data_IF_942260288802
#
_entry.id   IF_942260288802
#
_cell.length_a   1.000
_cell.length_b   1.000
_cell.length_c   1.000
_cell.angle_alpha   90.00
_cell.angle_beta   90.00
_cell.angle_gamma   90.00
#
_symmetry.space_group_name_H-M   'P 1'
#
loop_
_entity.id
_entity.type
_entity.pdbx_description
1 polymer ?
#
# COMPACT_ATOMS: atom_id res chain seq x y z
N UNK A 1 5.91 43.31 9.09
CA UNK A 1 6.01 41.97 9.04
C UNK A 1 5.16 41.45 7.96
N UNK A 2 6.46 40.15 7.41
CA UNK A 2 5.86 39.94 5.59
C UNK A 2 4.64 39.62 6.13
N UNK A 3 3.67 39.80 5.32
CA UNK A 3 2.66 39.12 4.55
C UNK A 3 2.22 37.92 4.68
N UNK A 4 1.71 37.33 4.96
CA UNK A 4 1.28 35.61 5.72
C UNK A 4 1.01 35.60 4.06
N UNK A 5 0.51 36.13 3.31
CA UNK A 5 0.95 35.42 1.52
C UNK A 5 2.31 35.20 0.67
N UNK A 6 3.33 36.49 1.73
CA UNK A 6 4.65 36.51 0.84
C UNK A 6 5.18 34.93 1.68
N UNK A 7 5.33 35.13 2.76
CA UNK A 7 5.52 33.81 3.58
C UNK A 7 4.93 32.22 2.56
N UNK A 8 3.82 32.27 2.51
CA UNK A 8 2.93 31.33 2.19
C UNK A 8 3.64 31.01 0.47
N UNK A 9 3.54 32.35 -0.23
CA UNK A 9 4.44 31.97 -1.46
C UNK A 9 6.01 31.10 -1.77
N UNK A 10 6.90 31.92 -0.66
CA UNK A 10 8.16 31.86 -0.22
C UNK A 10 7.99 30.33 -0.39
N UNK A 11 7.82 29.64 0.93
CA UNK A 11 7.77 27.97 1.39
C UNK A 11 6.83 27.13 0.20
N UNK A 12 5.85 27.72 0.13
CA UNK A 12 5.46 27.03 -0.73
C UNK A 12 6.63 26.89 -2.49
N UNK A 13 7.46 28.17 -2.73
CA UNK A 13 8.67 27.17 -4.09
C UNK A 13 9.38 26.89 -3.03
N UNK A 14 9.53 26.26 -2.05
CA UNK A 14 10.63 26.04 -1.20
C UNK A 14 10.21 24.31 -1.51
N UNK A 15 8.82 24.24 -1.22
CA UNK A 15 8.76 22.49 -1.14
C UNK A 15 8.41 21.99 -2.19
N UNK A 16 7.50 23.13 -4.15
CA UNK A 16 7.67 22.64 -4.60
C UNK A 16 9.35 22.20 -5.33
N UNK A 17 10.33 22.88 -4.68
CA UNK A 17 11.75 22.51 -5.37
C UNK A 17 12.08 21.42 -4.81
N UNK A 18 11.75 21.38 -3.16
CA UNK A 18 12.34 19.96 -2.62
C UNK A 18 11.42 18.57 -3.29
N UNK A 19 10.48 18.65 -3.34
CA UNK A 19 9.00 17.72 -4.11
C UNK A 19 9.75 17.70 -5.50
N UNK A 20 9.99 18.71 -6.40
CA UNK A 20 10.92 18.20 -7.64
C UNK A 20 12.00 17.53 -7.20
N UNK A 21 13.26 17.54 -6.58
CA UNK A 21 14.44 16.88 -6.55
C UNK A 21 14.00 15.64 -6.11
N UNK A 22 13.28 15.28 -5.21
CA UNK A 22 12.85 13.89 -4.83
C UNK A 22 12.50 12.93 -6.01
N UNK A 23 11.42 13.47 -6.63
CA UNK A 23 11.27 13.13 -7.85
C UNK A 23 12.38 12.96 -8.99
N UNK A 24 13.12 13.92 -9.21
CA UNK A 24 14.28 13.39 -9.68
C UNK A 24 15.56 12.71 -9.88
N UNK A 25 15.26 12.62 -8.31
CA UNK A 25 16.14 11.21 -7.29
C UNK A 25 15.91 10.11 -7.60
N UNK A 26 13.88 10.25 -7.70
CA UNK A 26 13.55 8.77 -8.24
C UNK A 26 13.37 8.77 -9.78
N UNK A 27 13.75 9.53 -10.50
CA UNK A 27 13.83 9.44 -11.73
C UNK A 27 15.25 8.59 -12.20
N UNK A 28 16.59 9.05 -11.81
CA UNK A 28 17.72 9.14 -12.70
C UNK A 28 18.50 8.09 -11.54
N UNK A 29 18.35 8.13 -9.81
CA UNK A 29 19.19 7.77 -9.23
C UNK A 29 18.95 5.77 -9.01
N UNK A 30 19.57 4.85 -9.33
CA UNK A 30 19.39 3.77 -9.00
C UNK A 30 19.80 3.19 -7.17
N UNK A 31 18.97 2.26 -6.81
CA UNK A 31 18.54 1.98 -5.51
C UNK A 31 18.45 3.02 -4.34
N UNK A 32 18.49 4.25 -5.07
CA UNK A 32 17.70 5.34 -4.13
C UNK A 32 16.47 5.64 -4.59
N UNK A 33 15.94 5.18 -5.74
CA UNK A 33 15.34 5.82 -6.38
C UNK A 33 13.42 5.55 -5.07
N UNK A 34 13.64 4.44 -4.54
CA UNK A 34 12.32 4.20 -3.55
C UNK A 34 12.45 5.52 -2.28
N UNK A 35 13.53 5.84 -2.00
CA UNK A 35 14.10 7.11 -0.91
C UNK A 35 12.75 7.88 -1.34
N UNK A 36 13.30 8.50 -2.28
CA UNK A 36 12.76 9.53 -3.09
C UNK A 36 11.17 9.44 -3.14
N UNK A 37 10.72 8.37 -3.54
CA UNK A 37 9.44 7.86 -3.91
C UNK A 37 8.33 8.12 -2.44
N UNK A 38 9.21 7.04 -1.44
CA UNK A 38 8.61 7.19 0.15
C UNK A 38 8.61 9.04 0.92
N UNK A 39 9.50 9.64 0.56
CA UNK A 39 9.65 10.83 1.39
C UNK A 39 9.14 12.03 0.13
N UNK A 40 8.64 12.03 -0.79
CA UNK A 40 8.02 13.00 -1.79
C UNK A 40 6.90 13.63 -1.16
N UNK A 41 5.46 12.85 -0.77
CA UNK A 41 4.76 13.40 -0.58
C UNK A 41 5.03 14.57 1.45
N UNK A 42 6.23 14.55 1.57
CA UNK A 42 6.64 15.11 2.92
C UNK A 42 6.82 16.66 2.86
N UNK A 43 7.06 17.18 1.84
CA UNK A 43 7.02 18.72 1.97
C UNK A 43 5.91 19.58 1.10
N UNK A 44 4.88 18.25 0.52
CA UNK A 44 3.83 18.97 0.13
C UNK A 44 3.04 18.78 1.30
N UNK A 45 3.00 17.71 2.56
CA UNK A 45 2.25 17.58 3.83
C UNK A 45 2.55 18.60 4.57
N UNK A 46 3.76 18.85 4.87
CA UNK A 46 4.06 19.86 5.17
C UNK A 46 3.69 21.51 5.15
N UNK A 47 3.49 21.47 3.68
CA UNK A 47 2.80 22.94 3.41
C UNK A 47 1.71 22.93 3.62
N UNK A 48 0.57 21.98 2.82
CA UNK A 48 -0.35 21.75 3.61
C UNK A 48 -1.15 21.58 4.95
N UNK A 49 -0.17 21.70 5.82
CA UNK A 49 -0.03 21.31 7.00
C UNK A 49 -0.67 22.85 7.95
N UNK A 50 0.05 23.83 7.14
CA UNK A 50 0.52 25.30 7.75
C UNK A 50 -0.16 26.12 6.84
N UNK A 51 -1.00 25.77 5.35
CA UNK A 51 -0.81 26.64 4.54
C UNK A 51 -2.78 26.18 4.47
N UNK A 52 -3.42 26.96 3.71
CA UNK A 52 -4.87 27.05 2.88
C UNK A 52 -4.88 25.73 2.35
N UNK A 53 -5.63 25.45 1.65
CA UNK A 53 -5.74 23.72 0.57
C UNK A 53 -5.52 24.55 -1.10
N UNK A 54 -6.21 25.60 -0.75
CA UNK A 54 -5.75 26.64 -2.33
C UNK A 54 -4.53 26.44 -2.71
N UNK A 55 -4.14 26.98 -1.61
CA UNK A 55 -2.56 26.82 -1.79
C UNK A 55 -1.74 25.70 -2.49
N UNK A 56 -2.42 24.73 -1.33
CA UNK A 56 -1.26 23.80 -1.80
C UNK A 56 -1.70 23.10 -2.63
N UNK A 57 -2.74 23.05 -3.51
CA UNK A 57 -3.01 22.67 -4.43
C UNK A 57 -2.19 23.67 -6.09
N UNK A 58 -2.00 24.56 -5.91
CA UNK A 58 -1.11 25.17 -6.55
C UNK A 58 0.33 24.75 -6.59
N UNK A 59 0.63 24.22 -5.08
CA UNK A 59 1.95 23.61 -5.01
C UNK A 59 2.17 22.64 -5.93
N UNK A 60 0.94 21.42 -6.01
CA UNK A 60 0.63 20.41 -6.66
C UNK A 60 0.82 20.15 -7.79
N UNK A 61 0.13 21.45 -8.61
CA UNK A 61 0.00 21.82 -10.36
C UNK A 61 1.41 21.89 -10.51
N UNK A 62 2.16 23.01 -9.81
CA UNK A 62 3.61 23.54 -9.85
C UNK A 62 4.63 22.33 -10.24
N UNK A 63 4.64 21.64 -8.88
CA UNK A 63 5.73 20.22 -8.57
C UNK A 63 5.30 19.11 -9.78
N UNK A 64 3.95 19.00 -10.18
CA UNK A 64 3.76 18.56 -11.18
C UNK A 64 4.46 18.60 -12.31
N UNK A 65 3.79 20.11 -12.80
CA UNK A 65 4.76 20.32 -14.31
C UNK A 65 6.17 20.52 -14.18
N UNK A 66 6.98 20.80 -13.10
CA UNK A 66 8.11 20.65 -12.71
C UNK A 66 8.62 19.44 -12.39
N UNK A 67 8.15 18.57 -12.31
CA UNK A 67 8.46 16.76 -12.69
C UNK A 67 8.45 16.46 -13.99
N UNK A 68 7.41 17.04 -14.87
CA UNK A 68 7.27 16.64 -16.16
C UNK A 68 8.27 17.51 -16.55
N UNK A 69 8.83 18.69 -16.74
CA UNK A 69 9.99 19.34 -17.33
C UNK A 69 11.32 18.93 -16.79
N UNK A 70 11.45 18.02 -15.67
CA UNK A 70 13.32 17.92 -15.05
C UNK A 70 13.16 15.93 -15.25
N UNK A 71 11.65 15.22 -15.42
CA UNK A 71 12.08 14.11 -14.80
C UNK A 71 11.18 13.33 -15.99
N UNK A 72 10.95 13.98 -16.75
CA UNK A 72 10.08 13.20 -18.27
C UNK A 72 8.29 12.87 -17.76
N UNK A 73 7.61 13.03 -18.63
CA UNK A 73 6.04 12.46 -19.66
C UNK A 73 5.73 11.30 -17.82
N UNK A 74 6.37 9.93 -17.91
CA UNK A 74 6.43 8.90 -17.36
C UNK A 74 6.72 9.20 -15.26
N UNK A 75 6.68 9.85 -14.94
CA UNK A 75 6.98 10.15 -13.87
C UNK A 75 5.93 11.25 -13.96
N UNK A 76 5.03 11.69 -14.11
CA UNK A 76 3.63 12.17 -13.39
C UNK A 76 2.44 11.66 -12.98
N UNK A 77 2.29 10.58 -13.41
CA UNK A 77 1.48 9.34 -12.28
C UNK A 77 1.99 8.99 -11.17
N UNK A 78 3.05 9.05 -11.01
CA UNK A 78 3.87 8.87 -9.59
C UNK A 78 3.66 10.44 -8.60
N UNK A 79 4.29 11.18 -9.59
CA UNK A 79 4.27 12.92 -8.95
C UNK A 79 2.30 13.02 -7.93
N UNK A 80 1.95 13.13 -9.55
CA UNK A 80 0.83 13.14 -9.26
C UNK A 80 -0.15 12.36 -7.36
N UNK A 81 0.03 11.21 -8.06
CA UNK A 81 -0.53 10.40 -7.01
C UNK A 81 0.09 10.49 -5.38
N UNK A 82 1.65 10.67 -5.00
CA UNK A 82 2.21 11.23 -4.16
C UNK A 82 2.13 12.81 -3.82
N UNK A 83 1.69 13.15 -4.15
CA UNK A 83 1.54 14.96 -4.41
C UNK A 83 0.23 15.17 -3.37
N UNK A 84 -1.37 14.37 -4.17
CA UNK A 84 -2.26 14.27 -3.42
C UNK A 84 -2.05 13.45 -2.25
N UNK A 85 -1.26 12.17 -1.77
CA UNK A 85 -1.38 12.16 -1.05
C UNK A 85 -0.60 13.25 -0.10
N UNK A 86 0.70 14.09 -0.30
CA UNK A 86 1.07 15.51 0.40
C UNK A 86 -0.12 15.99 0.94
N UNK A 87 -1.28 16.25 0.23
CA UNK A 87 -2.32 17.39 0.47
C UNK A 87 -3.38 16.71 1.38
N UNK A 88 -3.73 15.32 1.59
CA UNK A 88 -4.42 14.86 2.44
C UNK A 88 -3.64 14.52 3.68
N UNK A 89 -2.72 13.97 3.66
CA UNK A 89 -1.66 13.66 5.10
C UNK A 89 -2.06 15.23 5.70
N UNK A 90 -1.53 16.39 5.03
CA UNK A 90 -1.24 17.58 5.36
C UNK A 90 -2.48 18.13 6.01
N UNK A 91 -3.32 18.08 4.98
CA UNK A 91 -4.85 18.79 5.24
C UNK A 91 -5.30 17.73 6.74
N UNK A 92 -5.19 16.65 7.03
CA UNK A 92 -5.53 15.65 8.12
C UNK A 92 -4.89 16.20 9.41
N UNK A 93 -3.51 16.75 9.04
CA UNK A 93 -2.93 17.09 10.41
C UNK A 93 -3.11 18.52 10.97
N UNK A 94 -3.69 19.63 9.71
CA UNK A 94 -3.67 20.76 10.03
C UNK A 94 -5.82 20.94 10.76
N UNK A 95 -6.08 19.89 10.36
CA UNK A 95 -7.65 19.83 11.35
C UNK A 95 -7.60 18.97 12.22
N UNK A 96 -6.28 18.53 12.88
CA UNK A 96 -6.01 17.74 13.53
C UNK A 96 -6.93 16.59 13.87
N UNK A 97 -7.04 15.70 12.73
CA UNK A 97 -7.55 14.73 12.52
C UNK A 97 -7.36 13.18 13.26
N UNK A 98 -8.12 12.28 13.72
CA UNK A 98 -8.14 11.17 14.32
C UNK A 98 -6.89 10.38 13.55
N UNK A 99 -5.74 9.70 13.58
CA UNK A 99 -5.10 8.53 13.16
C UNK A 99 -6.21 7.39 11.81
N UNK A 100 -7.21 7.22 12.29
CA UNK A 100 -7.91 6.38 11.83
C UNK A 100 -8.45 7.13 10.96
N UNK A 101 -8.54 8.20 10.81
CA UNK A 101 -9.32 9.19 9.54
C UNK A 101 -8.16 9.58 8.53
N UNK A 102 -6.75 9.67 8.84
CA UNK A 102 -5.76 10.10 8.85
C UNK A 102 -5.19 8.98 8.10
N UNK A 103 -5.15 7.74 8.26
CA UNK A 103 -5.06 6.55 7.45
C UNK A 103 -5.91 6.11 6.22
N UNK A 104 -7.01 6.15 6.59
CA UNK A 104 -8.08 5.83 5.76
C UNK A 104 -8.08 6.84 4.59
N UNK A 105 -8.31 7.98 5.08
CA UNK A 105 -8.34 9.51 3.96
C UNK A 105 -7.18 9.26 3.18
N UNK A 106 -5.90 8.74 3.56
CA UNK A 106 -4.69 8.90 2.76
C UNK A 106 -4.49 7.78 1.71
N UNK A 107 -5.27 6.20 1.96
CA UNK A 107 -5.49 4.87 1.41
C UNK A 107 -6.61 5.41 0.06
N UNK A 108 -7.44 5.91 0.49
CA UNK A 108 -8.45 6.16 -0.53
C UNK A 108 -8.02 7.36 -1.16
N UNK A 109 -7.06 8.52 -1.17
CA UNK A 109 -7.02 8.85 -1.87
C UNK A 109 -5.47 8.22 -2.83
N UNK A 110 -4.83 7.40 -2.59
CA UNK A 110 -4.02 6.37 -3.10
C UNK A 110 -4.92 5.76 -3.87
N UNK A 111 -5.98 4.99 -3.45
CA UNK A 111 -6.73 4.51 -4.74
C UNK A 111 -7.33 4.90 -5.67
N UNK A 112 -7.62 6.28 -5.43
CA UNK A 112 -8.68 7.14 -6.10
C UNK A 112 -7.71 7.69 -7.35
N UNK A 113 -6.11 8.00 -7.01
CA UNK A 113 -5.41 8.35 -7.25
C UNK A 113 -5.30 7.22 -8.32
N UNK A 114 -4.60 6.42 -7.68
CA UNK A 114 -4.43 5.23 -8.95
C UNK A 114 -5.50 4.93 -10.34
N UNK A 115 -6.73 5.16 -9.78
CA UNK A 115 -8.07 4.45 -10.24
C UNK A 115 -7.59 5.71 -11.76
N UNK A 116 -7.85 7.35 -11.07
CA UNK A 116 -7.35 8.10 -12.42
C UNK A 116 -6.50 8.28 -13.32
N UNK A 117 -5.30 7.82 -12.63
CA UNK A 117 -4.39 7.69 -13.47
C UNK A 117 -4.45 6.17 -14.66
N UNK A 118 -4.79 5.74 -14.08
CA UNK A 118 -5.08 3.90 -15.05
C UNK A 118 -6.06 4.83 -15.57
N UNK A 119 -7.36 5.35 -15.53
CA UNK A 119 -8.13 5.76 -16.41
C UNK A 119 -7.26 6.11 -17.46
N UNK A 120 -6.71 7.79 -17.12
CA UNK A 120 -5.80 8.33 -17.95
C UNK A 120 -5.38 8.01 -19.02
N UNK A 121 -4.33 6.56 -18.59
CA UNK A 121 -3.59 5.87 -19.81
C UNK A 121 -4.30 5.16 -20.40
N UNK A 122 -5.36 4.71 -19.95
CA UNK A 122 -6.34 3.95 -21.05
C UNK A 122 -7.05 4.69 -22.42
N UNK A 123 -7.45 5.90 -22.17
CA UNK A 123 -8.20 6.81 -22.66
C UNK A 123 -7.07 7.85 -23.46
N UNK A 124 -5.96 8.29 -23.16
CA UNK A 124 -5.62 9.22 -23.66
C UNK A 124 -4.33 8.96 -24.31
N UNK A 125 -3.67 7.40 -23.43
CA UNK A 125 -1.95 6.71 -24.31
C UNK A 125 -2.68 5.98 -24.78
N UNK A 126 -3.90 5.17 -24.55
CA UNK A 126 -4.16 3.86 -25.55
C UNK A 126 -3.68 2.73 -24.52
N UNK A 127 -2.87 2.99 -23.42
CA UNK A 127 -2.04 2.09 -22.92
C UNK A 127 -3.30 1.62 -21.65
N UNK A 128 -3.64 -0.12 -21.86
CA UNK A 128 -3.66 -1.01 -21.16
C UNK A 128 -2.53 -1.77 -20.22
N UNK A 129 -2.69 -1.10 -19.19
CA UNK A 129 -1.26 -1.36 -18.50
C UNK A 129 -1.34 -3.10 -17.46
N UNK A 130 -2.52 -3.17 -17.82
CA UNK A 130 -3.49 -4.85 -16.93
C UNK A 130 -3.14 -5.67 -18.60
N UNK A 131 -3.79 -5.92 -19.55
CA UNK A 131 -3.42 -6.33 -20.21
C UNK A 131 -2.05 -6.85 -20.77
N UNK A 132 -0.86 -5.65 -20.74
CA UNK A 132 0.03 -5.42 -21.10
C UNK A 132 1.03 -6.24 -20.00
N UNK A 133 0.62 -6.57 -18.62
CA UNK A 133 1.14 -7.08 -17.51
C UNK A 133 1.04 -8.55 -18.12
N UNK A 134 -0.53 -8.82 -18.41
CA UNK A 134 -1.13 -10.43 -18.72
C UNK A 134 -0.58 -11.02 -20.02
N UNK A 135 0.08 -10.33 -20.96
CA UNK A 135 0.70 -10.44 -22.47
C UNK A 135 2.19 -10.91 -21.92
N UNK A 136 2.80 -10.31 -20.93
CA UNK A 136 4.22 -10.38 -20.67
C UNK A 136 4.40 -11.56 -20.05
N UNK A 137 3.49 -12.04 -18.68
CA UNK A 137 3.14 -12.87 -17.97
C UNK A 137 3.12 -14.36 -18.90
N UNK A 138 2.06 -13.85 -19.66
CA UNK A 138 1.90 -15.58 -20.89
C UNK A 138 3.06 -15.71 -21.49
N UNK A 139 3.95 -14.70 -22.36
CA UNK A 139 5.19 -14.99 -22.63
C UNK A 139 6.25 -15.94 -21.67
N UNK A 140 6.22 -15.34 -20.47
CA UNK A 140 7.11 -15.99 -19.62
C UNK A 140 6.69 -17.01 -19.03
N UNK A 141 5.64 -17.84 -18.95
CA UNK A 141 5.11 -18.81 -19.12
C UNK A 141 5.45 -19.97 -20.38
N UNK A 142 5.70 -19.48 -21.35
CA UNK A 142 5.52 -19.92 -22.85
C UNK A 142 6.81 -20.58 -22.58
N UNK A 143 7.83 -19.13 -22.53
CA UNK A 143 9.50 -19.12 -22.70
C UNK A 143 9.82 -20.51 -21.80
N UNK A 144 9.29 -20.52 -20.35
CA UNK A 144 9.54 -21.63 -19.47
C UNK A 144 8.77 -23.04 -19.85
N UNK A 145 7.58 -22.82 -20.72
CA UNK A 145 7.40 -24.15 -21.33
C UNK A 145 8.25 -25.07 -22.20
N UNK A 146 8.49 -24.73 -23.03
CA UNK A 146 9.68 -24.06 -24.40
C UNK A 146 11.33 -24.98 -23.50
N UNK A 147 11.48 -24.01 -22.59
CA UNK A 147 12.82 -24.47 -21.88
C UNK A 147 12.77 -25.83 -21.02
N UNK A 148 11.54 -26.08 -20.42
CA UNK A 148 11.21 -27.40 -19.96
C UNK A 148 11.03 -28.63 -21.09
N UNK A 149 10.31 -28.57 -22.11
CA UNK A 149 10.46 -29.04 -22.83
C UNK A 149 11.90 -29.32 -23.27
N UNK A 150 12.57 -28.64 -23.69
CA UNK A 150 14.15 -28.90 -24.01
C UNK A 150 14.84 -29.82 -22.95
N UNK A 151 14.25 -29.84 -21.71
CA UNK A 151 15.96 -30.33 -20.90
C UNK A 151 15.15 -31.40 -20.51
N UNK A 152 13.59 -31.40 -20.18
CA UNK A 152 12.88 -32.86 -19.55
C UNK A 152 11.92 -33.45 -20.53
N UNK A 153 11.87 -32.88 -22.23
CA UNK A 153 10.80 -33.42 -23.07
C UNK A 153 9.57 -32.95 -22.38
N UNK A 154 9.10 -32.61 -21.39
CA UNK A 154 7.70 -32.21 -20.87
C UNK A 154 7.45 -31.08 -20.73
N UNK A 155 6.13 -30.57 -21.04
CA UNK A 155 5.44 -29.22 -20.77
C UNK A 155 5.08 -29.30 -18.88
N UNK A 156 5.80 -28.08 -18.65
CA UNK A 156 5.31 -27.55 -17.32
C UNK A 156 3.72 -27.09 -16.67
N UNK A 157 3.73 -26.55 -17.21
CA UNK A 157 1.73 -25.93 -17.36
C UNK A 157 1.33 -26.05 -18.50
N UNK A 158 0.02 -26.46 -18.24
CA UNK A 158 -0.87 -26.53 -19.88
C UNK A 158 -1.41 -25.16 -20.25
N UNK A 159 -1.79 -24.80 -21.68
CA UNK A 159 -2.54 -24.16 -21.98
C UNK A 159 -3.23 -23.34 -21.00
N UNK A 160 -4.53 -24.60 -20.48
CA UNK A 160 -5.53 -24.35 -19.98
C UNK A 160 -5.18 -23.53 -18.39
N UNK A 161 -4.33 -23.77 -17.83
CA UNK A 161 -3.75 -23.46 -16.38
C UNK A 161 -3.03 -22.11 -16.51
N UNK A 162 -2.62 -21.74 -17.65
CA UNK A 162 -1.77 -20.59 -18.10
C UNK A 162 -3.22 -19.27 -18.06
N UNK A 163 -4.21 -19.80 -18.80
CA UNK A 163 -5.10 -18.79 -19.16
C UNK A 163 -6.10 -18.98 -17.49
N UNK A 164 -6.39 -20.32 -16.97
CA UNK A 164 -7.03 -19.89 -15.88
C UNK A 164 -6.07 -19.02 -14.71
N UNK A 165 -4.61 -18.90 -15.07
CA UNK A 165 -4.18 -18.37 -13.90
C UNK A 165 -4.38 -16.86 -14.18
N UNK A 166 -3.96 -16.53 -15.43
CA UNK A 166 -3.67 -15.00 -16.08
C UNK A 166 -5.44 -14.29 -15.58
N UNK A 167 -6.71 -15.01 -16.35
CA UNK A 167 -7.59 -14.93 -15.59
C UNK A 167 -7.83 -14.65 -13.92
N UNK A 168 -7.84 -15.12 -13.38
CA UNK A 168 -7.40 -15.10 -12.02
C UNK A 168 -6.72 -13.44 -11.34
N UNK A 169 -5.73 -13.59 -12.17
CA UNK A 169 -4.68 -12.29 -11.86
C UNK A 169 -5.47 -11.27 -12.26
N UNK A 170 -6.39 -11.21 -13.43
CA UNK A 170 -7.38 -9.85 -13.79
C UNK A 170 -8.87 -9.98 -13.01
N UNK A 171 -9.14 -11.00 -12.29
CA UNK A 171 -10.08 -10.75 -11.18
C UNK A 171 -10.22 -10.18 -9.91
N UNK A 172 -8.76 -10.34 -9.95
CA UNK A 172 -8.37 -10.32 -8.40
C UNK A 172 -7.69 -8.61 -8.18
N UNK A 173 -7.87 -8.02 -9.69
CA UNK A 173 -7.04 -6.87 -10.13
C UNK A 173 -7.36 -5.53 -8.96
N UNK A 174 -8.85 -5.35 -8.36
CA UNK A 174 -9.51 -4.78 -7.55
C UNK A 174 -8.99 -5.10 -6.29
N UNK A 175 -8.81 -5.93 -5.81
CA UNK A 175 -8.31 -6.31 -4.66
C UNK A 175 -6.97 -5.73 -3.87
N UNK A 176 -5.94 -6.10 -5.41
CA UNK A 176 -4.45 -6.16 -5.34
C UNK A 176 -4.29 -4.81 -5.75
N UNK A 177 -4.88 -3.49 -5.90
CA UNK A 177 -4.96 -2.17 -6.07
C UNK A 177 -4.92 -1.47 -4.53
N UNK A 178 -6.28 -1.77 -3.97
CA UNK A 178 -6.45 -1.79 -2.83
C UNK A 178 -5.77 -1.94 -1.74
N UNK A 179 -5.47 -3.23 -2.01
CA UNK A 179 -4.24 -3.43 -1.00
C UNK A 179 -2.55 -2.72 -0.87
N UNK A 180 -2.47 -2.28 -2.17
CA UNK A 180 -1.42 -1.40 -2.88
C UNK A 180 -1.58 -0.10 -2.08
N UNK A 181 -2.65 0.36 -2.26
CA UNK A 181 -2.91 1.73 -2.43
C UNK A 181 -3.15 1.93 -0.42
N UNK A 182 -3.33 1.24 -0.04
CA UNK A 182 -3.38 0.83 1.75
C UNK A 182 -2.09 0.47 2.05
N UNK A 183 -1.44 -0.09 1.65
CA UNK A 183 -0.05 -0.52 2.06
C UNK A 183 1.04 0.72 1.84
N UNK A 184 0.93 1.08 0.66
CA UNK A 184 1.89 2.10 0.18
C UNK A 184 1.21 3.69 1.02
N UNK A 185 0.21 4.02 1.36
CA UNK A 185 -0.14 4.91 1.97
C UNK A 185 0.45 4.47 4.18
N UNK A 186 0.12 3.23 4.82
CA UNK A 186 0.79 2.86 5.58
C UNK A 186 2.02 3.16 5.83
N UNK A 187 3.21 2.92 4.95
CA UNK A 187 4.42 2.81 4.63
C UNK A 187 5.17 4.12 4.59
N UNK A 188 4.41 5.05 4.24
CA UNK A 188 4.52 6.49 3.84
C UNK A 188 3.72 7.08 4.95
N UNK A 189 2.87 7.04 5.51
CA UNK A 189 2.77 7.61 7.34
C UNK A 189 3.60 7.37 7.82
N UNK A 190 3.82 6.09 8.22
CA UNK A 190 4.63 5.79 8.88
C UNK A 190 6.82 6.39 9.45
N UNK A 191 6.82 6.68 8.00
CA UNK A 191 8.10 7.18 7.74
C UNK A 191 8.10 8.43 7.43
N UNK A 192 7.05 9.38 7.27
CA UNK A 192 7.02 10.64 6.69
C UNK A 192 6.30 11.19 8.41
N UNK A 193 5.19 10.72 9.10
CA UNK A 193 5.07 11.67 10.48
C UNK A 193 5.96 11.71 11.44
N UNK A 194 7.17 10.83 11.84
CA UNK A 194 8.27 11.53 12.82
C UNK A 194 8.74 12.39 12.09
N UNK A 195 9.48 12.27 11.20
CA UNK A 195 9.75 13.82 10.33
C UNK A 195 8.88 14.49 10.12
N UNK A 196 7.67 14.58 9.40
CA UNK A 196 6.96 16.13 10.16
C UNK A 196 6.90 16.41 11.32
N UNK A 197 6.89 15.57 12.63
CA UNK A 197 7.11 16.10 13.86
C UNK A 197 8.09 17.22 14.53
N UNK A 198 9.11 16.49 13.88
CA UNK A 198 10.74 17.08 13.87
C UNK A 198 10.84 18.50 13.48
N UNK A 199 9.93 19.04 12.30
CA UNK A 199 9.30 20.08 11.51
C UNK A 199 8.14 20.73 12.25
N UNK A 200 8.07 20.30 13.43
CA UNK A 200 7.07 21.35 14.19
C UNK A 200 5.94 21.00 14.16
N UNK A 201 5.46 19.92 13.59
CA UNK A 201 4.10 19.41 13.38
C UNK A 201 3.01 18.94 14.22
N UNK A 202 2.59 18.94 15.44
CA UNK A 202 1.42 18.01 16.09
C UNK A 202 0.62 17.11 15.09
N UNK A 203 1.82 16.06 15.12
CA UNK A 203 1.32 14.64 14.67
C UNK A 203 0.75 13.96 15.52
N UNK A 204 -0.07 13.00 15.17
CA UNK A 204 -1.00 11.91 15.72
C UNK A 204 -0.08 10.45 15.74
N UNK A 205 -0.17 10.10 16.83
CA UNK A 205 1.41 9.40 17.28
C UNK A 205 0.43 8.02 16.97
N UNK A 206 1.02 6.77 15.92
CA UNK A 206 0.57 5.55 15.97
C UNK A 206 0.93 4.92 17.15
N UNK A 207 0.36 3.35 17.13
CA UNK A 207 0.91 2.77 18.17
C UNK A 207 1.99 2.20 17.62
N UNK A 208 2.88 1.19 18.38
CA UNK A 208 3.56 0.22 17.48
C UNK A 208 2.90 -0.51 16.90
N UNK A 209 3.34 -1.17 15.84
CA UNK A 209 2.65 -2.79 14.59
C UNK A 209 2.21 -3.88 15.46
N UNK A 210 3.26 -4.27 16.37
CA UNK A 210 2.82 -4.83 17.72
C UNK A 210 1.99 -4.95 18.49
N UNK A 211 1.53 -3.74 18.59
CA UNK A 211 -0.19 -3.45 19.21
C UNK A 211 -1.10 -3.38 18.24
N UNK A 212 -1.10 -3.65 16.94
CA UNK A 212 -2.11 -3.97 15.98
C UNK A 212 -3.33 -4.49 16.57
N UNK A 213 -4.41 -4.11 16.43
CA UNK A 213 -5.45 -5.29 16.46
C UNK A 213 -6.33 -4.44 15.66
N UNK A 214 -6.78 -5.69 14.88
CA UNK A 214 -8.35 -5.62 13.81
C UNK A 214 -9.51 -5.70 14.41
N UNK A 215 -10.63 -5.05 14.38
CA UNK A 215 -11.73 -5.42 15.24
C UNK A 215 -12.51 -6.50 14.75
N UNK A 216 -13.01 -7.56 15.55
CA UNK A 216 -13.49 -8.83 15.38
C UNK A 216 -14.62 -8.88 14.03
N UNK A 217 -15.08 -8.04 14.38
CA UNK A 217 -16.21 -7.93 12.82
C UNK A 217 -15.02 -8.60 11.31
N UNK A 218 -14.25 -9.07 11.80
CA UNK A 218 -13.11 -9.40 10.54
C UNK A 218 -13.12 -11.03 10.55
N UNK A 219 -13.41 -11.27 11.57
CA UNK A 219 -13.87 -12.94 11.94
C UNK A 219 -14.94 -12.99 11.05
N UNK A 220 -16.35 -12.89 11.50
CA UNK A 220 -17.73 -13.14 10.53
C UNK A 220 -17.24 -12.74 9.33
N UNK A 221 -16.52 -11.84 8.33
CA UNK A 221 -16.83 -11.54 7.02
C UNK A 221 -15.97 -12.68 6.38
N UNK A 222 -15.00 -13.15 7.34
CA UNK A 222 -14.05 -14.09 6.62
C UNK A 222 -15.03 -15.78 6.65
N UNK A 223 -15.75 -15.88 7.44
CA UNK A 223 -16.61 -17.28 8.34
C UNK A 223 -17.31 -16.77 7.13
N UNK A 224 -18.26 -15.93 7.00
CA UNK A 224 -19.41 -15.73 5.58
C UNK A 224 -18.63 -16.24 3.77
N UNK A 225 -17.68 -15.31 3.80
CA UNK A 225 -16.86 -15.64 2.94
C UNK A 225 -16.35 -17.31 2.61
N UNK A 226 -15.87 -17.98 3.50
CA UNK A 226 -15.97 -19.13 3.83
C UNK A 226 -16.89 -20.26 3.80
N UNK A 227 -18.08 -20.07 3.87
CA UNK A 227 -19.23 -20.41 3.63
C UNK A 227 -19.42 -20.64 2.38
N UNK A 228 -19.69 -19.43 1.57
CA UNK A 228 -20.02 -18.85 0.55
C UNK A 228 -19.08 -20.00 -0.57
N UNK A 229 -17.98 -19.68 -0.31
CA UNK A 229 -16.99 -20.82 -0.84
C UNK A 229 -17.10 -22.54 -1.10
N UNK A 230 -17.41 -22.84 0.51
CA UNK A 230 -18.01 -24.40 0.50
C UNK A 230 -19.19 -24.83 0.44
N UNK A 231 -19.99 -24.29 0.13
CA UNK A 231 -21.47 -24.46 -0.09
C UNK A 231 -22.08 -23.87 -1.09
N UNK A 232 -22.15 -22.80 -1.26
CA UNK A 232 -22.12 -22.16 -2.75
C UNK A 232 -21.35 -22.81 -3.99
N UNK A 233 -20.09 -22.51 -4.03
CA UNK A 233 -18.97 -22.57 -4.63
C UNK A 233 -19.66 -21.83 -6.21
N UNK A 234 -19.71 -20.87 -6.18
CA UNK A 234 -20.06 -19.80 -7.38
C UNK A 234 -18.72 -20.18 -8.68
N UNK A 235 -19.94 -20.24 -9.83
CA UNK A 235 -19.05 -20.65 -10.92
C UNK A 235 -17.94 -19.30 -11.45
N UNK A 236 -16.81 -19.69 -11.95
CA UNK A 236 -15.56 -19.62 -12.09
C UNK A 236 -16.03 -18.17 -13.25
N UNK A 237 -15.37 -16.60 -13.01
CA UNK A 237 -15.57 -15.55 -13.37
C UNK A 237 -16.92 -14.86 -13.21
N UNK A 238 -18.11 -15.38 -12.66
CA UNK A 238 -19.40 -15.11 -12.25
C UNK A 238 -19.24 -13.71 -11.62
N UNK A 239 -20.01 -13.18 -10.79
CA UNK A 239 -20.17 -11.73 -10.35
C UNK A 239 -19.50 -12.41 -8.84
N UNK A 240 -21.06 -12.98 -8.31
CA UNK A 240 -20.67 -13.66 -7.05
C UNK A 240 -18.78 -14.04 -6.70
N UNK A 241 -18.17 -15.00 -7.83
CA UNK A 241 -17.17 -15.53 -7.35
C UNK A 241 -16.01 -14.10 -7.33
N UNK A 242 -16.48 -13.10 -8.62
CA UNK A 242 -15.17 -12.24 -8.38
C UNK A 242 -15.51 -11.17 -7.19
N UNK A 243 -16.59 -11.35 -6.36
CA UNK A 243 -16.90 -10.42 -5.27
C UNK A 243 -16.33 -11.39 -4.18
N UNK A 244 -16.45 -12.57 -3.99
CA UNK A 244 -15.85 -13.65 -2.81
C UNK A 244 -14.60 -13.49 -3.13
N UNK A 245 -13.82 -13.52 -4.36
CA UNK A 245 -12.38 -13.80 -4.60
C UNK A 245 -11.76 -12.21 -4.29
N UNK A 246 -12.17 -11.29 -4.63
CA UNK A 246 -11.59 -9.91 -4.12
C UNK A 246 -11.72 -9.34 -2.54
N UNK A 247 -12.86 -10.03 -1.88
CA UNK A 247 -13.47 -10.04 -0.87
C UNK A 247 -12.21 -10.99 0.33
N UNK A 248 -11.69 -12.23 -0.18
CA UNK A 248 -11.21 -12.72 0.83
C UNK A 248 -9.67 -12.57 0.64
N UNK A 249 -9.00 -12.04 -0.81
CA UNK A 249 -8.13 -11.58 -0.76
C UNK A 249 -7.41 -10.28 0.29
N UNK A 250 -8.68 -9.54 0.09
CA UNK A 250 -8.46 -8.22 1.47
C UNK A 250 -8.18 -9.12 2.69
N UNK A 251 -9.18 -9.95 3.14
CA UNK A 251 -9.42 -10.67 4.57
C UNK A 251 -8.20 -11.33 5.06
N UNK A 252 -7.39 -11.91 3.89
CA UNK A 252 -6.41 -13.13 3.90
C UNK A 252 -4.85 -11.96 4.42
N UNK A 253 -4.74 -10.96 3.16
CA UNK A 253 -4.18 -9.69 3.74
C UNK A 253 -3.97 -9.49 5.30
N UNK A 254 -5.07 -8.67 5.57
CA UNK A 254 -5.79 -8.69 7.03
C UNK A 254 -5.26 -9.79 7.95
N UNK A 255 -5.86 -10.32 7.96
CA UNK A 255 -5.31 -11.60 8.77
C UNK A 255 -3.75 -11.89 8.59
N UNK A 256 -3.23 -12.28 7.57
CA UNK A 256 -1.77 -12.18 7.53
C UNK A 256 -1.19 -10.88 8.78
N UNK A 257 -1.26 -9.65 8.33
CA UNK A 257 -0.89 -8.49 8.80
C UNK A 257 -1.40 -9.13 10.76
N UNK A 258 -2.62 -9.15 10.92
CA UNK A 258 -3.22 -9.63 12.24
C UNK A 258 -2.12 -10.42 13.08
N UNK A 259 -1.33 -11.92 11.94
CA UNK A 259 -0.29 -12.85 13.00
C UNK A 259 0.90 -12.31 12.77
N UNK A 260 1.10 -11.41 11.91
CA UNK A 260 2.52 -10.73 12.02
C UNK A 260 2.47 -9.63 13.53
N UNK A 261 1.52 -8.99 13.21
CA UNK A 261 1.53 -8.35 14.80
C UNK A 261 1.11 -9.14 15.92
N UNK A 262 0.84 -10.23 16.14
CA UNK A 262 0.96 -11.16 16.96
C UNK A 262 2.19 -12.08 17.51
N UNK A 263 2.86 -11.95 16.19
CA UNK A 263 4.09 -12.62 16.66
C UNK A 263 5.45 -11.52 16.94
N UNK A 264 4.85 -10.26 16.35
CA UNK A 264 6.03 -9.44 16.79
C UNK A 264 5.50 -9.06 18.25
N UNK A 265 4.46 -9.17 18.90
CA UNK A 265 3.56 -8.78 20.20
C UNK A 265 4.67 -10.15 21.18
N UNK A 266 4.37 -11.58 20.57
CA UNK A 266 5.34 -12.56 21.40
C UNK A 266 6.38 -12.47 21.53
N UNK A 267 7.16 -12.41 20.19
CA UNK A 267 8.56 -11.92 20.41
C UNK A 267 9.36 -10.49 21.51
N UNK A 268 8.43 -9.95 21.26
CA UNK A 268 8.81 -8.75 22.45
C UNK A 268 8.38 -8.83 23.44
N UNK A 269 7.47 -9.82 24.04
CA UNK A 269 6.96 -9.78 24.92
C UNK A 269 7.64 -11.18 25.74
N UNK A 270 8.70 -11.90 25.14
CA UNK A 270 9.48 -12.14 25.44
C UNK A 270 11.23 -12.08 25.43
N UNK A 271 11.60 -10.76 25.23
CA UNK A 271 12.48 -9.87 25.64
C UNK A 271 13.35 -10.57 24.46
N UNK A 272 12.85 -10.57 23.65
CA UNK A 272 13.47 -11.92 22.36
C UNK A 272 14.36 -10.38 21.12
N UNK A 273 15.60 -10.72 20.54
CA UNK A 273 16.18 -9.90 19.94
C UNK A 273 15.35 -9.58 18.70
N UNK A 274 15.55 -7.86 17.95
CA UNK A 274 14.81 -7.74 17.41
C UNK A 274 14.84 -7.81 15.42
N UNK A 275 16.19 -8.79 15.80
CA UNK A 275 16.66 -9.67 14.57
C UNK A 275 15.72 -10.74 14.13
N UNK A 276 15.01 -11.04 15.44
CA UNK A 276 14.21 -12.40 15.24
C UNK A 276 12.73 -12.34 14.28
N UNK A 277 12.10 -10.64 15.13
CA UNK A 277 11.25 -10.19 14.17
C UNK A 277 11.45 -9.70 12.65
N UNK A 278 12.21 -9.49 11.97
CA UNK A 278 12.59 -9.56 11.17
C UNK A 278 12.74 -10.71 10.26
N UNK A 279 13.30 -11.91 10.55
CA UNK A 279 13.27 -13.31 10.39
C UNK A 279 11.62 -13.64 10.48
N UNK A 280 11.07 -13.37 11.96
CA UNK A 280 9.88 -13.94 11.65
C UNK A 280 8.79 -13.24 10.37
N UNK A 281 9.08 -11.79 10.08
CA UNK A 281 8.28 -11.34 8.91
C UNK A 281 8.52 -11.61 7.65
N UNK A 282 10.01 -12.32 7.85
CA UNK A 282 10.22 -12.76 6.03
C UNK A 282 9.88 -14.17 6.12
N UNK A 283 9.92 -15.29 6.65
CA UNK A 283 9.18 -16.18 6.90
C UNK A 283 7.73 -16.27 6.83
N UNK A 284 6.83 -15.32 7.13
CA UNK A 284 5.38 -14.96 7.38
C UNK A 284 4.64 -15.14 5.86
N UNK A 285 5.55 -14.72 4.62
CA UNK A 285 5.08 -15.05 3.69
C UNK A 285 5.17 -16.12 2.83
N UNK A 286 6.08 -17.26 2.80
CA UNK A 286 5.72 -18.57 2.70
C UNK A 286 4.98 -19.68 3.77
N UNK A 287 4.83 -18.99 4.73
CA UNK A 287 4.04 -19.19 5.54
C UNK A 287 2.53 -18.60 5.80
N UNK A 288 2.48 -17.96 4.78
CA UNK A 288 1.47 -17.41 4.88
C UNK A 288 0.06 -18.07 5.56
N UNK A 289 -0.26 -19.31 5.22
CA UNK A 289 -1.57 -20.31 5.04
C UNK A 289 -1.11 -20.30 6.99
N UNK A 290 -0.39 -20.78 7.95
CA UNK A 290 -0.20 -20.74 9.11
C UNK A 290 -0.30 -19.50 9.89
N UNK A 291 0.18 -18.12 9.14
CA UNK A 291 0.52 -16.80 9.49
C UNK A 291 -1.65 -16.69 9.72
N UNK A 292 -2.44 -16.89 8.97
CA UNK A 292 -3.58 -16.74 8.44
C UNK A 292 -4.42 -16.94 9.53
N UNK A 293 -4.09 -18.82 9.90
CA UNK A 293 -4.66 -19.15 11.08
C UNK A 293 -4.24 -18.53 12.46
N UNK A 294 -3.14 -18.27 12.35
CA UNK A 294 -2.64 -17.83 13.66
C UNK A 294 -3.63 -15.94 14.17
N UNK A 295 -3.67 -15.69 12.76
CA UNK A 295 -4.61 -14.09 12.79
C UNK A 295 -6.05 -14.43 13.13
N UNK A 296 -6.47 -15.30 12.99
CA UNK A 296 -7.88 -16.08 13.17
C UNK A 296 -7.99 -16.28 14.42
N UNK A 297 -6.99 -17.54 15.19
CA UNK A 297 -6.80 -17.38 16.56
C UNK A 297 -6.50 -16.22 17.53
N UNK A 298 -5.46 -15.15 17.26
CA UNK A 298 -5.22 -13.95 18.11
C UNK A 298 -6.55 -13.50 18.20
N UNK A 299 -7.29 -13.23 16.87
CA UNK A 299 -8.68 -12.36 17.00
C UNK A 299 -9.82 -13.17 17.72
N UNK A 300 -9.93 -14.13 17.50
CA UNK A 300 -10.91 -14.93 18.07
C UNK A 300 -11.17 -15.29 19.66
N UNK A 301 -9.85 -15.58 20.30
CA UNK A 301 -9.70 -16.19 21.06
C UNK A 301 -8.85 -15.54 21.99
N UNK A 302 -8.32 -14.19 21.80
CA UNK A 302 -7.25 -13.48 22.34
C UNK A 302 -6.14 -13.81 22.66
N UNK A 303 -5.47 -14.60 21.93
CA UNK A 303 -3.78 -15.27 22.38
C UNK A 303 -2.95 -14.36 23.46
N UNK A 304 -3.07 -12.61 23.09
CA UNK A 304 -2.25 -12.20 23.62
C UNK A 304 -2.33 -12.49 25.56
N UNK A 305 -3.70 -12.04 25.41
CA UNK A 305 -4.26 -12.29 27.11
C UNK A 305 -3.30 -13.64 27.75
N UNK A 306 -3.20 -14.45 27.17
CA UNK A 306 -2.69 -15.67 27.75
C UNK A 306 -1.19 -15.70 27.50
N UNK A 307 -0.90 -15.00 26.79
CA UNK A 307 0.78 -14.17 27.16
C UNK A 307 1.11 -13.59 27.86
N UNK A 308 0.80 -12.56 28.50
CA UNK A 308 0.41 -11.54 29.58
C UNK A 308 0.05 -12.84 30.78
N UNK A 309 -0.54 -13.43 30.98
CA UNK A 309 -1.03 -14.62 31.99
C UNK A 309 0.27 -15.29 31.97
N UNK A 310 1.33 -15.70 31.47
CA UNK A 310 2.30 -16.51 31.16
C UNK A 310 3.46 -15.72 32.16
N UNK A 311 3.36 -14.67 31.66
CA UNK A 311 5.10 -13.65 32.41
C UNK A 311 4.91 -12.83 33.66
N UNK A 312 4.40 -13.46 34.25
CA UNK A 312 4.70 -12.98 36.16
C UNK A 312 5.82 -14.19 36.52
N UNK A 313 6.56 -13.91 36.38
CA UNK A 313 8.04 -13.92 37.27
C UNK A 313 8.96 -13.32 36.73
#
# INVERSE_FOLDING_TARGET
MPNNQTKALVQGSMMVAIFTILMLISAYVPFIFIVGLLFAPLPIAWYSANYKRSSSILVVVVGCILTILTSGIIMLPFAFILALLGIVIGSAINQKKSKLYLFMSSGVAVLLSMAIVYVAYVQFANINIISMSTDLLRENYEQSNELAKTVTGQVVFQQEQIDAMLKTIELTIPATVTITAFMAAFIIITLNLPVLKRLGLDVPKFAPFQNMRLPRSILWYYMIVLCINLFVRPEFGSTLDIIVLNVSSILWMLLILQGISFIHYFISKKEMPNAVKWVATLLALPLSSIIILLGIVDLGFDLRSLVKGKTKE
#
